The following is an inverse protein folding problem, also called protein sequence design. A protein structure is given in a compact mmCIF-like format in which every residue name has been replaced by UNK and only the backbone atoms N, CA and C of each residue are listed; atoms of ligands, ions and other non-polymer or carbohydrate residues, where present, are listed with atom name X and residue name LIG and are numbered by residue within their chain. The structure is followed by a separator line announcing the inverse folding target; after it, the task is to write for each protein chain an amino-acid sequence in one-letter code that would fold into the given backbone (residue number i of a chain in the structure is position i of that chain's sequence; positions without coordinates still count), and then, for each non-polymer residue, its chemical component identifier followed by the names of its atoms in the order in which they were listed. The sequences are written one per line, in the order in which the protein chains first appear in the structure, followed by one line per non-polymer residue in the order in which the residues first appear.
data_IF_462390467479
#
_entry.id   IF_462390467479
#
_cell.length_a   1.000
_cell.length_b   1.000
_cell.length_c   1.000
_cell.angle_alpha   90.00
_cell.angle_beta   90.00
_cell.angle_gamma   90.00
#
_symmetry.space_group_name_H-M   'P 1'
#
loop_
_entity.id
_entity.type
_entity.pdbx_description
1 polymer ?
#
# COMPACT_ATOMS: atom_id res chain seq x y z
N UNK A 1 -14.19 15.55 21.60
CA UNK A 1 -14.77 14.16 22.73
C UNK A 1 -13.42 13.46 22.68
N UNK A 2 -12.44 12.99 24.23
CA UNK A 2 -11.41 12.21 24.09
C UNK A 2 -11.87 10.55 23.43
N UNK A 3 -10.05 10.35 22.76
CA UNK A 3 -10.24 9.43 21.56
C UNK A 3 -11.11 7.57 22.66
N UNK A 4 -10.66 8.42 23.88
CA UNK A 4 -11.06 7.05 25.05
C UNK A 4 -12.54 6.90 24.99
N UNK A 5 -13.54 7.50 24.67
CA UNK A 5 -14.82 7.72 24.83
C UNK A 5 -15.67 7.26 23.94
N UNK A 6 -14.66 6.23 22.86
CA UNK A 6 -15.26 5.24 21.61
C UNK A 6 -14.53 3.69 22.13
N UNK A 7 -13.72 3.66 22.92
CA UNK A 7 -13.38 2.14 23.13
C UNK A 7 -14.05 2.05 24.82
N UNK A 8 -14.70 0.39 24.03
CA UNK A 8 -15.38 0.16 25.09
C UNK A 8 -14.69 -1.12 25.45
N UNK A 9 -15.26 -1.66 26.67
CA UNK A 9 -14.66 -2.68 27.07
C UNK A 9 -15.09 -4.42 26.17
N UNK A 10 -15.73 -4.02 25.29
CA UNK A 10 -15.81 -5.06 24.26
C UNK A 10 -14.37 -4.92 23.24
N UNK A 11 -14.37 -3.63 22.99
CA UNK A 11 -13.49 -3.51 21.92
C UNK A 11 -11.88 -4.48 22.68
N UNK A 12 -12.03 -4.27 23.99
CA UNK A 12 -10.87 -4.90 24.47
C UNK A 12 -10.54 -6.40 24.63
N UNK A 13 -12.02 -6.75 24.74
CA UNK A 13 -11.83 -8.54 24.86
C UNK A 13 -11.03 -8.70 23.53
N UNK A 14 -11.32 -8.29 22.60
CA UNK A 14 -10.92 -8.48 20.86
C UNK A 14 -9.36 -8.17 21.07
N UNK A 15 -8.65 -9.04 19.76
CA UNK A 15 -7.10 -8.38 19.60
C UNK A 15 -7.05 -6.92 18.73
N UNK A 16 -5.89 -6.36 19.42
CA UNK A 16 -6.01 -4.62 18.02
C UNK A 16 -4.80 -5.78 16.98
N UNK A 17 -5.12 -4.74 16.03
CA UNK A 17 -4.12 -5.46 14.54
C UNK A 17 -3.96 -4.28 14.72
N UNK A 18 -2.34 -4.11 14.54
CA UNK A 18 -1.14 -3.26 13.30
C UNK A 18 -1.27 -3.79 12.22
N UNK A 19 -2.09 -2.98 10.73
CA UNK A 19 -1.48 -3.29 9.86
C UNK A 19 -0.45 -2.33 9.28
N UNK A 20 0.93 -2.85 8.80
CA UNK A 20 2.04 -2.45 8.46
C UNK A 20 1.64 -2.55 6.86
N UNK A 21 1.99 -1.48 6.18
CA UNK A 21 2.55 -1.35 4.56
C UNK A 21 3.40 -0.26 4.19
N UNK A 22 4.12 -0.83 3.31
CA UNK A 22 5.00 0.08 2.33
C UNK A 22 5.13 -0.30 1.13
N UNK A 23 5.30 0.67 0.16
CA UNK A 23 4.86 0.76 -1.33
C UNK A 23 6.61 0.16 -2.29
N UNK A 24 6.27 -0.78 -2.39
CA UNK A 24 7.60 -1.40 -2.78
C UNK A 24 9.05 -1.52 -2.07
N UNK A 25 9.84 -2.77 -2.52
CA UNK A 25 11.20 -2.94 -1.17
C UNK A 25 12.07 -1.60 -1.78
N UNK A 26 12.17 -0.95 -3.06
CA UNK A 26 12.61 0.31 -2.69
C UNK A 26 12.44 1.08 -1.62
N UNK A 27 11.51 1.42 -1.60
CA UNK A 27 11.05 1.97 -0.57
C UNK A 27 11.65 1.35 1.15
N UNK A 28 11.17 0.66 1.47
CA UNK A 28 11.10 -0.47 2.62
C UNK A 28 12.68 0.08 3.17
N UNK A 29 13.90 -0.37 2.28
CA UNK A 29 15.33 0.08 2.19
C UNK A 29 15.91 1.57 2.69
N UNK A 30 15.00 2.40 2.28
CA UNK A 30 15.26 4.21 2.27
C UNK A 30 14.41 4.69 3.14
N UNK A 31 13.30 4.21 3.67
CA UNK A 31 12.44 4.59 4.76
C UNK A 31 11.76 4.74 5.64
N UNK A 32 13.22 3.77 6.38
CA UNK A 32 13.30 3.52 7.57
C UNK A 32 12.48 3.96 9.02
N UNK A 33 12.75 5.12 8.68
CA UNK A 33 11.63 6.15 9.93
C UNK A 33 9.98 5.84 9.41
N UNK A 34 9.66 5.62 8.49
CA UNK A 34 8.41 5.26 8.01
C UNK A 34 8.38 4.22 8.41
N UNK A 35 8.75 2.80 8.50
CA UNK A 35 8.78 1.76 8.92
C UNK A 35 8.78 1.82 10.73
N UNK A 36 9.45 2.69 10.83
CA UNK A 36 9.53 2.55 12.82
C UNK A 36 8.42 3.52 13.11
N UNK A 37 7.72 4.07 12.65
CA UNK A 37 6.13 4.92 13.16
C UNK A 37 5.44 4.02 13.16
N UNK A 38 5.49 2.72 12.11
CA UNK A 38 4.12 1.70 11.77
C UNK A 38 4.43 0.85 12.92
N UNK A 39 5.38 0.65 13.12
CA UNK A 39 5.58 -0.74 14.54
C UNK A 39 5.50 -0.02 15.53
N UNK A 40 5.53 1.28 15.83
CA UNK A 40 5.08 1.81 17.25
C UNK A 40 3.70 2.10 17.40
N UNK A 41 2.90 1.92 16.38
CA UNK A 41 1.31 1.72 16.86
C UNK A 41 0.82 0.52 17.12
N UNK A 42 1.91 -0.19 17.35
CA UNK A 42 1.87 -1.88 18.44
C UNK A 42 1.59 -0.78 20.29
N UNK A 43 2.48 0.38 20.14
CA UNK A 43 2.99 0.32 21.63
C UNK A 43 1.59 2.03 21.79
N UNK A 44 1.03 2.30 20.71
CA UNK A 44 -0.03 2.92 20.39
C UNK A 44 -0.99 2.06 21.03
N UNK A 45 -1.77 0.29 20.17
CA UNK A 45 -2.54 -0.27 20.84
C UNK A 45 -2.28 -0.54 22.03
N UNK A 46 -1.47 -0.49 22.63
CA UNK A 46 -1.34 -0.81 24.37
C UNK A 46 -1.92 0.12 25.17
N UNK A 47 -1.32 1.69 24.82
CA UNK A 47 -1.43 2.92 25.52
C UNK A 47 -3.23 3.25 25.50
N UNK A 48 -3.47 3.06 24.38
CA UNK A 48 -5.21 2.70 24.40
C UNK A 48 -6.26 1.15 25.43
N UNK A 49 -5.17 0.68 25.46
CA UNK A 49 -5.58 -0.46 26.67
C UNK A 49 -5.90 -1.85 26.43
N UNK A 50 -5.18 -1.70 25.38
CA UNK A 50 -4.71 -3.88 24.65
C UNK A 50 -3.99 -3.86 25.52
N UNK A 51 -4.03 -5.46 25.77
CA UNK A 51 -2.58 -6.48 26.37
C UNK A 51 -1.49 -6.87 25.32
N UNK A 52 -0.77 -6.55 25.17
CA UNK A 52 0.80 -6.89 24.83
C UNK A 52 0.03 -8.02 23.68
N UNK A 53 -0.55 -9.06 24.57
CA UNK A 53 -0.65 -10.40 23.87
C UNK A 53 -2.05 -10.82 22.83
N UNK A 54 -2.63 -9.25 22.94
CA UNK A 54 -3.56 -9.19 22.05
C UNK A 54 -3.51 -8.32 21.02
N UNK A 55 -2.12 -7.55 21.04
CA UNK A 55 -1.80 -6.93 19.72
C UNK A 55 -1.37 -7.59 18.94
N UNK A 56 -1.16 -7.78 17.71
CA UNK A 56 -0.82 -8.66 16.16
C UNK A 56 -0.53 -7.70 15.16
N UNK A 57 0.67 -7.70 14.88
CA UNK A 57 1.66 -7.11 14.12
C UNK A 57 1.18 -7.64 12.57
N UNK A 58 0.79 -7.32 11.61
CA UNK A 58 0.28 -7.62 10.46
C UNK A 58 1.37 -6.95 9.34
N UNK A 59 2.56 -7.73 8.59
CA UNK A 59 3.48 -7.12 7.88
C UNK A 59 3.82 -7.90 6.96
N UNK A 60 2.75 -9.17 6.49
CA UNK A 60 3.26 -10.32 5.55
C UNK A 60 3.24 -9.09 3.90
N UNK A 61 2.81 -8.30 4.06
CA UNK A 61 2.49 -7.34 2.90
C UNK A 61 3.38 -6.29 2.89
N UNK A 62 4.69 -6.63 3.32
CA UNK A 62 5.22 -4.99 3.67
C UNK A 62 5.84 -5.49 1.88
N UNK A 63 6.56 -4.57 1.43
CA UNK A 63 7.17 -4.25 0.54
C UNK A 63 6.38 -4.73 -0.95
N UNK A 64 5.42 -5.57 -1.17
CA UNK A 64 4.41 -6.08 -2.06
C UNK A 64 3.82 -5.11 -2.67
N UNK A 65 4.37 -4.62 -3.90
CA UNK A 65 3.64 -3.39 -4.70
C UNK A 65 2.61 -3.65 -5.59
N UNK A 66 1.62 -2.78 -5.70
CA UNK A 66 0.21 -2.91 -5.88
C UNK A 66 0.05 -3.37 -7.58
N UNK A 67 1.15 -3.35 -8.18
CA UNK A 67 1.02 -3.53 -9.37
C UNK A 67 0.95 -5.06 -10.02
N UNK A 68 1.17 -6.31 -8.90
CA UNK A 68 1.59 -7.86 -9.36
C UNK A 68 -0.05 -8.21 -9.03
N UNK A 69 0.25 -9.61 -9.24
CA UNK A 69 -0.82 -10.59 -8.90
C UNK A 69 -0.62 -11.40 -7.82
N UNK A 70 0.21 -10.73 -6.63
CA UNK A 70 0.55 -11.43 -5.66
C UNK A 70 -0.49 -10.92 -4.11
N UNK A 71 -1.16 -12.16 -4.26
CA UNK A 71 -1.65 -11.69 -3.41
C UNK A 71 -1.56 -11.60 -1.66
N UNK A 72 -2.42 -10.61 -1.07
CA UNK A 72 -2.70 -10.36 -0.24
C UNK A 72 -2.57 -10.88 0.92
N UNK A 73 -2.16 -11.62 1.78
CA UNK A 73 -2.30 -12.55 2.41
C UNK A 73 -2.71 -12.11 4.01
N UNK A 74 -2.04 -11.11 3.95
CA UNK A 74 -1.91 -10.25 5.76
C UNK A 74 -3.27 -9.51 5.28
N UNK A 75 -3.43 -8.86 4.44
CA UNK A 75 -4.82 -8.05 4.40
C UNK A 75 -5.96 -9.22 4.86
N UNK A 76 -6.22 -9.94 3.32
CA UNK A 76 -7.15 -11.07 3.24
C UNK A 76 -7.43 -11.29 4.66
N UNK A 77 -6.49 -11.88 5.68
CA UNK A 77 -6.46 -12.79 6.82
C UNK A 77 -7.08 -11.36 7.86
N UNK A 78 -6.59 -10.56 8.07
CA UNK A 78 -6.99 -9.46 9.07
C UNK A 78 -9.00 -9.29 8.20
N UNK A 79 -8.91 -9.21 7.39
CA UNK A 79 -10.38 -8.86 7.20
C UNK A 79 -11.14 -9.47 7.30
N UNK A 80 -10.60 -11.13 7.53
CA UNK A 80 -11.40 -12.21 7.63
C UNK A 80 -11.86 -12.55 9.49
N UNK A 81 -10.64 -12.18 10.23
CA UNK A 81 -10.58 -11.94 11.59
C UNK A 81 -11.74 -11.04 11.95
N UNK A 82 -11.70 -9.68 11.20
CA UNK A 82 -12.45 -8.71 11.08
C UNK A 82 -14.51 -9.08 11.45
N UNK A 83 -13.97 -9.43 10.23
CA UNK A 83 -15.53 -10.52 9.62
C UNK A 83 -15.99 -11.44 10.83
N UNK A 84 -15.34 -12.26 11.51
CA UNK A 84 -15.43 -13.12 12.62
C UNK A 84 -15.49 -12.30 13.78
N UNK A 85 -15.26 -10.89 14.18
CA UNK A 85 -15.80 -10.31 15.04
C UNK A 85 -14.67 -10.34 15.88
N UNK A 86 -13.17 -11.17 15.52
CA UNK A 86 -12.34 -11.11 16.58
C UNK A 86 -11.59 -9.94 16.98
N UNK A 87 -11.58 -9.00 16.43
CA UNK A 87 -10.68 -7.74 15.85
C UNK A 87 -11.31 -6.71 16.82
N UNK A 88 -11.13 -5.65 17.59
CA UNK A 88 -11.36 -4.73 18.22
C UNK A 88 -11.08 -3.76 17.30
N UNK A 89 -10.29 -3.40 17.06
CA UNK A 89 -9.29 -2.13 16.74
C UNK A 89 -8.19 -2.85 15.50
N UNK A 90 -8.29 -1.81 14.16
CA UNK A 90 -7.38 -2.12 13.27
C UNK A 90 -6.69 -0.39 13.56
N UNK A 91 -5.26 -0.53 13.27
CA UNK A 91 -4.20 0.30 13.56
C UNK A 91 -3.41 0.28 12.11
N UNK A 92 -3.80 1.78 11.81
CA UNK A 92 -2.60 1.94 10.35
C UNK A 92 -2.32 3.42 10.26
N UNK A 93 -0.86 3.51 9.92
CA UNK A 93 -0.36 4.97 9.91
C UNK A 93 -1.31 5.82 8.84
N UNK A 94 -1.50 5.67 7.55
CA UNK A 94 -2.47 6.05 7.13
C UNK A 94 -3.71 5.15 6.74
N UNK A 95 -5.26 5.54 7.32
CA UNK A 95 -6.25 4.48 7.30
C UNK A 95 -7.05 4.49 6.10
N UNK A 96 -6.33 5.32 5.12
CA UNK A 96 -6.89 5.43 3.36
C UNK A 96 -6.24 4.64 2.42
N UNK A 97 -4.57 4.38 3.52
CA UNK A 97 -3.88 3.28 2.65
C UNK A 97 -4.10 1.64 2.79
N UNK A 98 -4.99 1.31 3.90
CA UNK A 98 -4.82 -0.22 4.46
C UNK A 98 -5.09 -0.67 3.06
N UNK A 99 -6.07 -0.62 2.19
CA UNK A 99 -6.44 -1.50 0.91
C UNK A 99 -5.99 -0.98 -0.13
N UNK A 100 -5.69 -1.53 -1.33
CA UNK A 100 -5.44 -1.18 -2.71
C UNK A 100 -5.79 -0.13 -3.33
N UNK A 101 -7.30 -0.61 -3.11
CA UNK A 101 -8.52 0.44 -3.95
C UNK A 101 -9.34 1.00 -3.19
N UNK A 102 -9.84 1.53 -3.78
CA UNK A 102 -11.87 2.16 -2.69
C UNK A 102 -12.81 0.83 -2.46
N UNK A 103 -12.59 -0.12 -3.50
CA UNK A 103 -13.64 -1.03 -3.10
C UNK A 103 -13.06 -2.17 -1.81
N UNK A 104 -12.02 -2.52 -1.65
CA UNK A 104 -11.43 -2.87 -0.80
C UNK A 104 -11.20 -2.01 0.48
N UNK A 105 -11.41 -0.73 -0.01
CA UNK A 105 -11.33 0.21 1.77
C UNK A 105 -12.82 0.26 2.30
N UNK A 106 -14.13 0.49 0.72
CA UNK A 106 -15.30 0.74 1.50
C UNK A 106 -15.82 -0.77 2.08
N UNK A 107 -15.50 -1.92 1.74
CA UNK A 107 -15.50 -3.52 2.15
C UNK A 107 -15.13 -3.87 3.55
N UNK A 108 -13.68 -3.21 3.83
CA UNK A 108 -13.91 -3.73 5.10
C UNK A 108 -14.47 -1.99 6.26
N UNK A 109 -14.49 -0.97 5.78
CA UNK A 109 -15.09 0.10 6.76
C UNK A 109 -16.63 -0.59 6.82
N UNK A 110 -17.49 -1.59 6.06
CA UNK A 110 -18.89 -2.51 5.90
C UNK A 110 -18.40 -2.92 7.37
N UNK A 111 -17.22 -3.96 6.81
CA UNK A 111 -17.41 -5.53 7.66
C UNK A 111 -16.95 -4.44 9.14
N UNK A 112 -16.18 -3.82 9.65
CA UNK A 112 -15.70 -3.00 10.29
C UNK A 112 -17.41 -2.85 11.31
N UNK A 113 -17.72 -1.79 10.26
CA UNK A 113 -19.40 -1.39 10.84
C UNK A 113 -20.45 -2.45 11.34
N UNK A 114 -20.65 -3.40 10.60
CA UNK A 114 -21.19 -4.71 11.02
C UNK A 114 -20.52 -5.51 12.33
N UNK A 115 -19.30 -5.62 12.62
CA UNK A 115 -18.33 -5.95 14.22
C UNK A 115 -18.34 -5.33 14.83
N UNK A 116 -18.36 -4.09 15.30
CA UNK A 116 -18.19 -3.32 15.70
C UNK A 116 -16.50 -2.86 16.03
N UNK A 117 -15.86 -2.94 15.11
CA UNK A 117 -14.29 -2.73 15.40
C UNK A 117 -14.25 -1.82 14.53
N UNK A 118 -13.01 -0.99 15.59
CA UNK A 118 -12.64 0.63 15.36
C UNK A 118 -11.63 0.60 14.28
N UNK A 119 -11.50 1.65 13.71
CA UNK A 119 -10.23 1.85 12.93
C UNK A 119 -9.45 3.03 13.66
N UNK A 120 -8.43 2.81 13.47
CA UNK A 120 -7.56 4.13 14.27
C UNK A 120 -6.08 4.19 13.13
N UNK A 121 -5.90 5.81 13.36
CA UNK A 121 -3.97 6.05 12.92
C UNK A 121 -3.80 7.03 14.00
N UNK A 122 -2.38 8.01 13.21
CA UNK A 122 -2.17 8.82 14.26
C UNK A 122 -2.98 9.64 14.70
N UNK A 123 -4.05 10.39 13.67
CA UNK A 123 -5.06 11.59 14.35
C UNK A 123 -5.71 10.85 14.86
N UNK A 124 -6.72 9.97 15.02
CA UNK A 124 -8.07 9.51 15.30
C UNK A 124 -8.42 7.85 15.67
N UNK A 125 -9.40 7.84 16.73
CA UNK A 125 -9.96 6.39 16.48
C UNK A 125 -11.73 6.98 16.19
N UNK A 126 -11.64 6.02 15.30
CA UNK A 126 -12.77 6.31 14.37
C UNK A 126 -14.08 5.02 14.26
N UNK A 127 -15.67 4.65 14.43
CA UNK A 127 -15.94 3.83 14.85
C UNK A 127 -16.79 3.98 13.23
N UNK A 128 -16.41 2.99 12.53
CA UNK A 128 -17.34 3.26 10.57
C UNK A 128 -19.06 3.01 10.74
N UNK A 129 -19.48 2.37 11.85
CA UNK A 129 -20.71 2.59 11.73
C UNK A 129 -21.58 3.59 12.39
N UNK A 130 -20.68 4.69 12.70
CA UNK A 130 -21.08 6.02 13.07
C UNK A 130 -20.87 6.74 11.92
N UNK A 131 -22.31 7.78 11.73
CA UNK A 131 -22.36 8.64 10.84
C UNK A 131 -21.22 9.59 10.29
N UNK A 132 -20.97 10.35 11.44
CA UNK A 132 -19.48 11.32 11.51
C UNK A 132 -18.32 10.63 10.94
N UNK A 133 -17.62 9.75 11.94
CA UNK A 133 -16.63 8.82 11.50
C UNK A 133 -16.39 8.25 10.26
N UNK A 134 -17.80 7.78 9.78
CA UNK A 134 -17.70 7.10 7.87
C UNK A 134 -17.42 8.31 7.16
N UNK A 135 -18.13 9.34 7.71
CA UNK A 135 -17.96 10.60 6.47
C UNK A 135 -16.37 11.36 6.28
N UNK A 136 -15.43 11.45 7.92
CA UNK A 136 -14.35 11.36 7.70
C UNK A 136 -12.90 10.10 6.87
N UNK A 137 -13.90 9.21 7.23
CA UNK A 137 -12.92 8.33 6.39
C UNK A 137 -13.11 7.99 5.05
N UNK A 138 -14.54 7.90 4.85
CA UNK A 138 -14.48 8.77 3.07
C UNK A 138 -13.82 9.38 2.71
N UNK A 139 -13.73 10.64 3.53
CA UNK A 139 -12.84 12.06 3.07
C UNK A 139 -11.46 11.45 2.83
N UNK A 140 -10.91 10.95 3.96
CA UNK A 140 -9.75 10.39 4.65
C UNK A 140 -8.88 9.63 2.55
N UNK A 141 -10.41 8.90 2.61
CA UNK A 141 -10.17 7.82 1.29
C UNK A 141 -9.90 8.72 0.10
N UNK A 142 -10.68 9.30 -0.01
CA UNK A 142 -10.69 10.46 -1.76
C UNK A 142 -9.25 11.74 -1.53
N UNK A 143 -9.37 12.04 -0.86
CA UNK A 143 -8.06 12.81 -0.42
C UNK A 143 -6.99 11.82 -0.83
N UNK A 144 -6.72 10.40 -0.05
CA UNK A 144 -5.43 9.75 -0.96
C UNK A 144 -5.21 9.69 -2.22
N UNK A 145 -7.13 9.56 -2.95
CA UNK A 145 -6.57 9.24 -4.80
C UNK A 145 -6.29 10.82 -4.84
N UNK A 146 -6.57 11.68 -4.55
CA UNK A 146 -6.51 12.95 -5.02
C UNK A 146 -5.08 12.99 -4.91
N UNK A 147 -4.45 13.23 -4.11
CA UNK A 147 -3.03 13.06 -3.86
C UNK A 147 -2.43 12.61 -4.60
N UNK A 148 -2.24 10.96 -5.11
CA UNK A 148 -1.85 10.32 -6.07
C UNK A 148 -2.16 10.75 -6.87
N UNK A 149 -3.26 11.19 -7.75
CA UNK A 149 -3.82 11.95 -9.11
C UNK A 149 -2.42 13.18 -9.06
N UNK A 150 -2.73 14.18 -8.09
CA UNK A 150 -1.21 14.87 -8.14
C UNK A 150 -0.35 14.37 -8.63
N UNK A 151 0.26 13.72 -7.73
CA UNK A 151 1.76 13.09 -8.02
C UNK A 151 1.96 12.55 -9.13
N UNK A 152 1.17 11.74 -9.92
CA UNK A 152 1.08 11.00 -10.74
C UNK A 152 1.19 12.22 -12.19
N UNK A 153 0.48 13.61 -12.01
CA UNK A 153 0.54 13.96 -13.03
C UNK A 153 1.75 15.23 -13.29
N UNK A 154 2.16 15.52 -12.09
CA UNK A 154 3.59 15.71 -12.19
C UNK A 154 5.04 14.45 -12.19
N UNK A 155 4.61 13.53 -12.05
CA UNK A 155 5.67 12.94 -12.67
C UNK A 155 5.55 12.53 -14.35
N UNK A 156 4.55 12.52 -14.82
CA UNK A 156 4.06 12.25 -16.82
C UNK A 156 4.55 13.64 -16.64
N UNK A 157 4.20 14.70 -15.69
CA UNK A 157 4.96 16.33 -16.48
C UNK A 157 5.98 16.31 -16.68
N UNK A 158 6.77 15.47 -15.77
CA UNK A 158 8.40 15.59 -15.81
C UNK A 158 9.06 14.99 -16.51
N UNK A 159 8.41 13.55 -17.20
CA UNK A 159 8.76 12.87 -18.13
C UNK A 159 8.56 13.17 -19.70
N UNK A 160 7.09 14.16 -20.15
CA UNK A 160 7.28 14.77 -21.15
C UNK A 160 8.04 15.59 -21.35
N UNK A 161 8.08 16.56 -20.32
CA UNK A 161 9.15 17.30 -20.44
C UNK A 161 11.01 17.05 -21.16
N UNK A 162 11.42 15.98 -20.32
CA UNK A 162 12.50 15.43 -20.48
C UNK A 162 12.66 14.80 -21.60
N UNK A 163 11.60 14.28 -22.10
CA UNK A 163 10.72 13.59 -23.75
C UNK A 163 11.45 14.63 -24.69
N UNK A 164 10.45 16.06 -24.37
CA UNK A 164 10.50 17.16 -25.72
C UNK A 164 12.28 17.39 -25.71
N UNK A 165 12.63 17.59 -24.64
CA UNK A 165 14.31 18.07 -25.14
C UNK A 165 15.40 16.58 -25.23
N UNK A 166 15.01 15.55 -26.15
CA UNK A 166 15.70 14.08 -25.69
C UNK A 166 16.32 13.58 -24.86
N UNK A 167 16.12 14.03 -23.35
CA UNK A 167 17.09 13.62 -22.40
C UNK A 167 15.81 12.12 -21.73
N UNK A 168 15.40 12.13 -22.20
CA UNK A 168 14.30 11.00 -21.90
C UNK A 168 14.37 9.74 -21.80
N UNK A 169 15.65 9.13 -20.98
CA UNK A 169 16.49 8.09 -20.96
C UNK A 169 15.63 6.93 -19.91
N UNK A 170 14.89 6.06 -21.25
CA UNK A 170 14.39 4.77 -20.34
C UNK A 170 15.23 3.24 -20.40
N UNK A 171 14.63 2.64 -19.65
CA UNK A 171 15.29 1.22 -19.68
C UNK A 171 14.77 0.97 -21.34
N UNK A 172 16.15 0.25 -22.43
CA UNK A 172 15.46 -0.44 -23.62
C UNK A 172 14.96 -2.07 -23.18
N UNK A 173 14.25 -2.11 -24.45
CA UNK A 173 13.46 -3.49 -24.55
C UNK A 173 15.18 -4.63 -24.38
N UNK A 174 14.62 -5.86 -23.69
CA UNK A 174 15.77 -7.34 -23.86
C UNK A 174 16.12 -7.37 -25.52
N UNK A 175 17.19 -7.18 -25.14
CA UNK A 175 18.35 -7.29 -26.55
C UNK A 175 18.90 -6.14 -26.83
N UNK A 176 18.44 -4.69 -26.53
CA UNK A 176 18.90 -3.70 -26.66
C UNK A 176 19.81 -2.90 -25.60
N UNK A 177 20.82 -2.28 -26.08
CA UNK A 177 22.14 -1.50 -25.04
C UNK A 177 21.98 0.11 -25.10
N UNK A 178 22.50 0.73 -24.66
CA UNK A 178 22.94 2.04 -24.84
C UNK A 178 24.54 2.05 -25.56
N UNK A 179 24.49 3.04 -25.99
CA UNK A 179 25.84 3.03 -26.89
C UNK A 179 26.55 3.90 -26.06
N UNK A 180 27.94 4.44 -26.50
CA UNK A 180 28.35 5.61 -25.77
C UNK A 180 28.39 7.03 -26.17
N UNK A 181 27.75 7.25 -27.47
CA UNK A 181 26.51 8.14 -28.25
C UNK A 181 25.70 8.59 -27.91
N UNK A 182 25.20 9.79 -27.73
CA UNK A 182 24.29 10.34 -27.07
C UNK A 182 22.81 9.97 -28.18
N UNK A 183 22.18 9.11 -27.63
CA UNK A 183 20.96 8.68 -27.55
C UNK A 183 21.13 7.29 -28.48
N UNK A 184 22.00 6.92 -28.75
CA UNK A 184 22.26 5.66 -29.43
C UNK A 184 22.34 3.96 -28.67
N UNK A 185 21.14 3.37 -29.51
CA UNK A 185 20.85 2.44 -29.14
C UNK A 185 21.72 1.04 -30.18
N UNK A 186 22.24 0.15 -29.73
CA UNK A 186 23.15 -1.17 -29.98
C UNK A 186 22.20 -2.36 -29.63
N UNK A 187 22.42 -3.47 -30.67
CA UNK A 187 22.13 -4.77 -30.13
C UNK A 187 22.79 -5.28 -28.80
N UNK A 188 22.45 -6.00 -28.05
CA UNK A 188 23.07 -6.74 -27.40
C UNK A 188 24.54 -7.42 -27.34
N UNK A 189 25.45 -7.17 -26.78
CA UNK A 189 27.01 -7.39 -27.43
C UNK A 189 27.15 -8.88 -27.28
N UNK A 190 26.11 -10.00 -26.21
CA UNK A 190 25.78 -11.25 -26.36
C UNK A 190 25.06 -11.89 -27.70
N UNK A 191 26.14 -12.95 -28.34
CA UNK A 191 26.03 -12.95 -29.52
C UNK A 191 24.56 -14.06 -29.15
N UNK A 192 24.52 -15.06 -28.32
CA UNK A 192 23.11 -16.13 -28.17
C UNK A 192 21.83 -14.90 -27.78
N UNK A 193 22.34 -13.84 -26.65
CA UNK A 193 20.60 -12.80 -27.04
C UNK A 193 20.62 -12.44 -28.31
N UNK A 194 21.43 -12.25 -28.73
CA UNK A 194 21.14 -11.79 -30.91
C UNK A 194 20.04 -12.82 -31.43
N UNK A 195 21.07 -13.91 -30.93
CA UNK A 195 20.62 -15.06 -32.02
C UNK A 195 18.61 -15.43 -31.37
N UNK A 196 18.55 -15.83 -30.16
CA UNK A 196 17.57 -15.80 -30.01
C UNK A 196 16.58 -15.15 -30.42
N UNK A 197 16.78 -13.75 -29.96
CA UNK A 197 15.65 -13.02 -30.78
C UNK A 197 15.82 -13.04 -32.36
N UNK A 198 16.78 -13.21 -32.83
CA UNK A 198 16.00 -13.53 -34.52
C UNK A 198 15.52 -14.21 -35.06
N UNK A 199 15.87 -15.43 -34.37
CA UNK A 199 15.15 -16.83 -34.20
C UNK A 199 13.85 -16.69 -34.17
N UNK A 200 12.93 -15.84 -33.24
CA UNK A 200 11.52 -15.24 -33.01
C UNK A 200 11.07 -14.49 -34.22
N UNK A 201 11.97 -13.78 -34.49
CA UNK A 201 11.26 -13.39 -35.70
C UNK A 201 11.34 -14.20 -36.70
N UNK A 202 12.00 -14.68 -37.31
CA UNK A 202 12.21 -15.51 -38.20
C UNK A 202 11.02 -16.20 -38.70
N UNK A 203 10.55 -17.50 -37.44
CA UNK A 203 9.49 -18.09 -36.81
C UNK A 203 7.82 -17.53 -36.83
N UNK A 204 7.91 -15.56 -37.16
CA UNK A 204 7.06 -15.24 -36.81
C UNK A 204 6.21 -14.81 -37.96
N UNK A 205 7.51 -14.51 -39.00
CA UNK A 205 7.63 -14.63 -40.37
C UNK A 205 7.15 -15.56 -41.74
N UNK A 206 6.88 -17.05 -41.09
CA UNK A 206 6.97 -17.88 -41.50
C UNK A 206 5.48 -18.10 -41.42
#
# INVERSE_FOLDING_TARGET
MSELNKITADHLRRCAVVYVRQSSTTQVEHNRESTARQYQLADRATALGWGRDQVKVVDEDLGISGSGLVERTGFARMTAEVALGQVGIVLGLEVSRLARNNADWYRLLDLCGLTHTLIGDADGIYHPGLFNDRLVLGLKGTMSEAELHVLRARLLGGIRNKAARGELHRGLPVGLVRGDGDGEVLLHPDESVRAAIRAVFERFAE
#
